data_IF_950141242051
#
_entry.id   IF_950141242051
#
_cell.length_a   1.000
_cell.length_b   1.000
_cell.length_c   1.000
_cell.angle_alpha   90.00
_cell.angle_beta   90.00
_cell.angle_gamma   90.00
#
_symmetry.space_group_name_H-M   'P 1'
#
loop_
_entity.id
_entity.type
_entity.pdbx_description
1 polymer ?
#
# COMPACT_ATOMS: atom_id res chain seq x y z
N UNK A 1 6.14 -16.40 -6.51
CA UNK A 1 7.49 -15.25 -6.05
C UNK A 1 7.68 -15.61 -4.52
N UNK A 2 9.46 -15.71 -4.44
CA UNK A 2 9.89 -16.03 -2.82
C UNK A 2 9.75 -14.62 -2.26
N UNK A 3 9.30 -14.79 -1.31
CA UNK A 3 9.37 -13.40 0.03
C UNK A 3 11.10 -13.81 0.86
N UNK A 4 12.05 -13.30 1.09
CA UNK A 4 13.03 -13.28 2.20
C UNK A 4 12.83 -12.13 2.78
N UNK A 5 12.89 -11.97 3.50
CA UNK A 5 13.17 -10.67 4.60
C UNK A 5 14.94 -10.27 4.54
N UNK A 6 14.90 -9.26 4.14
CA UNK A 6 16.03 -8.13 3.59
C UNK A 6 16.67 -7.53 5.00
N UNK A 7 16.07 -7.67 5.97
CA UNK A 7 16.41 -6.83 7.74
C UNK A 7 15.24 -7.91 8.67
N UNK A 8 16.03 -7.97 9.90
CA UNK A 8 15.25 -8.45 11.02
C UNK A 8 14.74 -7.39 11.60
N UNK A 9 13.62 -7.27 12.03
CA UNK A 9 12.71 -6.42 12.55
C UNK A 9 13.25 -5.68 13.56
N UNK A 10 14.34 -6.38 14.76
CA UNK A 10 15.29 -5.93 15.31
C UNK A 10 16.26 -5.23 14.88
N UNK A 11 17.30 -5.58 13.84
CA UNK A 11 18.04 -4.82 13.19
C UNK A 11 17.71 -3.63 12.38
N UNK A 12 16.40 -3.52 12.17
CA UNK A 12 15.76 -2.57 11.40
C UNK A 12 15.44 -1.54 12.76
N UNK A 13 14.88 -1.16 14.02
CA UNK A 13 14.75 -0.87 14.95
C UNK A 13 15.90 -0.52 15.47
N UNK A 14 16.86 -1.23 15.32
CA UNK A 14 18.21 -0.86 15.77
C UNK A 14 19.06 0.55 15.08
N UNK A 15 18.65 0.36 13.61
CA UNK A 15 18.75 1.85 12.82
C UNK A 15 17.74 2.79 12.48
N UNK A 16 16.70 2.60 13.61
CA UNK A 16 15.78 4.14 13.79
C UNK A 16 14.79 3.94 13.44
N UNK A 17 14.39 2.61 12.84
CA UNK A 17 12.97 1.99 12.26
C UNK A 17 11.88 2.56 13.28
N UNK A 18 11.07 3.44 13.17
CA UNK A 18 9.67 3.83 13.94
C UNK A 18 8.20 2.82 13.56
N UNK A 19 8.43 2.11 12.05
CA UNK A 19 7.31 1.38 11.69
C UNK A 19 8.25 0.56 10.56
N UNK A 20 7.87 -1.18 10.45
CA UNK A 20 7.96 -1.96 9.34
C UNK A 20 7.35 -2.25 8.31
N UNK A 21 7.78 -2.97 7.32
CA UNK A 21 6.92 -3.51 6.08
C UNK A 21 7.22 -4.48 6.17
N UNK A 22 6.20 -5.38 5.67
CA UNK A 22 6.10 -6.54 5.10
C UNK A 22 5.25 -7.11 4.01
N UNK A 23 5.74 -7.50 3.02
CA UNK A 23 5.35 -8.13 2.05
C UNK A 23 4.42 -9.71 2.07
N UNK A 24 3.24 -9.80 1.68
CA UNK A 24 2.68 -11.03 0.90
C UNK A 24 2.12 -11.14 -0.30
N UNK A 25 2.52 -12.12 -1.15
CA UNK A 25 2.39 -12.45 -2.48
C UNK A 25 1.41 -13.81 -2.15
N UNK A 26 0.57 -13.84 -2.72
CA UNK A 26 -0.24 -15.46 -2.27
C UNK A 26 -0.84 -15.24 -4.34
N UNK A 27 -1.62 -16.53 -3.91
CA UNK A 27 -1.76 -17.17 -5.72
C UNK A 27 -0.51 -17.57 -6.29
N UNK A 28 0.22 -18.14 -5.36
CA UNK A 28 1.73 -18.51 -6.51
C UNK A 28 1.19 -20.07 -7.09
N UNK A 29 1.64 -20.12 -8.39
CA UNK A 29 1.52 -21.48 -8.84
C UNK A 29 2.03 -22.48 -8.37
N UNK A 30 2.88 -22.68 -7.32
CA UNK A 30 3.25 -23.44 -6.28
C UNK A 30 2.44 -23.01 -4.86
N UNK A 31 1.77 -24.12 -4.43
CA UNK A 31 1.19 -23.65 -2.96
C UNK A 31 2.66 -23.50 -1.50
N UNK A 32 3.89 -24.39 -1.53
CA UNK A 32 4.60 -24.43 -1.30
C UNK A 32 5.05 -23.36 -1.21
N UNK A 33 5.49 -21.98 -1.82
CA UNK A 33 5.50 -20.93 -2.13
C UNK A 33 4.86 -19.93 -1.17
N UNK A 34 3.50 -20.00 -1.60
CA UNK A 34 2.41 -19.37 -0.58
C UNK A 34 2.36 -19.79 1.08
N UNK A 35 2.40 -21.17 1.43
CA UNK A 35 3.09 -21.61 2.86
C UNK A 35 4.53 -20.84 3.23
N UNK A 36 5.67 -20.44 2.21
CA UNK A 36 6.56 -19.74 3.01
C UNK A 36 6.61 -18.33 3.21
N UNK A 37 5.43 -17.84 1.94
CA UNK A 37 5.40 -16.40 2.12
C UNK A 37 4.57 -16.46 3.46
N UNK A 38 3.51 -16.70 3.79
CA UNK A 38 3.05 -16.67 5.27
C UNK A 38 3.97 -16.70 6.15
N UNK A 39 4.56 -17.91 6.05
CA UNK A 39 5.28 -18.24 7.16
C UNK A 39 6.44 -16.95 7.48
N UNK A 40 6.94 -16.24 6.41
CA UNK A 40 7.96 -15.22 6.64
C UNK A 40 7.27 -13.95 7.01
N UNK A 41 6.06 -13.59 6.73
CA UNK A 41 5.05 -12.62 7.33
C UNK A 41 4.69 -12.81 8.64
N UNK A 42 4.57 -14.21 8.69
CA UNK A 42 4.48 -14.55 10.25
C UNK A 42 5.04 -14.67 11.22
N UNK A 43 6.83 -14.59 10.85
CA UNK A 43 7.87 -14.20 11.56
C UNK A 43 8.08 -12.98 12.04
N UNK A 44 7.75 -12.16 11.14
CA UNK A 44 7.87 -10.41 11.02
C UNK A 44 6.88 -10.08 12.19
N UNK A 45 5.58 -10.29 12.14
CA UNK A 45 4.51 -10.09 13.03
C UNK A 45 5.02 -11.01 14.01
N UNK A 46 5.12 -11.90 14.67
CA UNK A 46 6.12 -12.56 16.00
C UNK A 46 7.35 -11.54 16.36
N UNK A 47 8.18 -11.16 15.76
CA UNK A 47 8.78 -10.10 16.06
C UNK A 47 8.45 -8.79 16.84
N UNK A 48 7.34 -8.08 15.37
CA UNK A 48 7.37 -6.85 15.95
C UNK A 48 6.38 -6.80 16.98
N UNK A 49 5.23 -7.34 17.46
CA UNK A 49 4.90 -8.13 18.63
C UNK A 49 5.96 -7.57 20.32
N UNK A 50 6.70 -8.34 19.87
CA UNK A 50 8.09 -8.76 20.78
C UNK A 50 8.73 -7.06 21.17
N UNK A 51 8.88 -6.99 20.25
CA UNK A 51 9.50 -5.24 20.46
C UNK A 51 8.47 -3.93 20.36
N UNK A 52 7.07 -4.16 20.02
CA UNK A 52 6.44 -3.64 19.92
C UNK A 52 5.97 -2.06 19.13
N UNK A 53 6.54 -2.35 18.11
CA UNK A 53 6.40 -1.57 16.68
C UNK A 53 5.84 -1.78 15.66
N UNK A 54 4.72 -0.70 15.15
CA UNK A 54 3.61 -1.46 13.95
C UNK A 54 4.46 -1.69 12.76
N UNK A 55 3.64 -2.58 12.07
CA UNK A 55 3.83 -3.24 10.63
C UNK A 55 2.70 -3.09 9.90
N UNK A 56 3.24 -2.48 8.68
CA UNK A 56 2.57 -1.91 7.77
C UNK A 56 2.54 -3.69 7.05
N UNK A 57 1.50 -4.44 6.39
CA UNK A 57 1.62 -5.36 5.50
C UNK A 57 0.96 -5.28 4.34
N UNK A 58 1.77 -5.70 3.69
CA UNK A 58 1.96 -4.74 1.83
C UNK A 58 0.91 -5.87 1.15
N UNK A 59 0.20 -5.67 0.80
CA UNK A 59 -0.10 -7.49 -0.34
C UNK A 59 -0.15 -6.63 -1.78
N UNK A 60 0.86 -7.76 -2.09
CA UNK A 60 1.18 -7.86 -3.49
C UNK A 60 0.69 -8.90 -4.80
N UNK A 61 -0.18 -8.69 -5.90
CA UNK A 61 -0.50 -9.57 -6.24
C UNK A 61 0.46 -10.45 -7.03
N UNK A 62 -0.05 -11.47 -7.49
CA UNK A 62 1.14 -12.45 -8.39
C UNK A 62 1.13 -12.14 -9.70
N UNK A 63 1.73 -11.54 -10.34
CA UNK A 63 1.78 -11.56 -12.06
C UNK A 63 1.39 -9.87 -12.36
N UNK A 64 2.30 -9.09 -11.35
CA UNK A 64 2.23 -7.73 -10.98
C UNK A 64 0.95 -6.49 -11.75
N UNK A 65 1.92 -6.33 -13.10
CA UNK A 65 0.41 -5.25 -13.32
C UNK A 65 -0.11 -5.81 -14.59
N UNK A 66 -0.67 -7.35 -14.96
CA UNK A 66 -0.80 -7.91 -16.18
C UNK A 66 -2.63 -8.58 -15.55
N UNK A 67 -3.08 -8.15 -14.58
CA UNK A 67 -4.23 -8.47 -13.58
C UNK A 67 -5.71 -7.86 -14.45
N UNK A 68 -6.34 -8.38 -15.11
CA UNK A 68 -7.99 -8.00 -15.31
C UNK A 68 -8.32 -7.24 -13.72
N UNK A 69 -8.99 -5.98 -14.27
CA UNK A 69 -9.79 -5.82 -12.95
C UNK A 69 -10.18 -6.36 -11.72
N UNK A 70 -10.75 -7.18 -12.08
CA UNK A 70 -12.15 -8.60 -11.12
C UNK A 70 -11.12 -8.85 -10.42
N UNK A 71 -9.93 -9.59 -11.60
CA UNK A 71 -8.84 -10.79 -10.88
C UNK A 71 -7.94 -9.75 -9.66
N UNK A 72 -7.79 -8.86 -10.39
CA UNK A 72 -6.55 -7.84 -9.42
C UNK A 72 -7.88 -7.33 -7.92
N UNK A 73 -9.22 -6.93 -8.08
CA UNK A 73 -10.23 -6.66 -6.97
C UNK A 73 -10.10 -7.69 -5.41
N UNK A 74 -10.67 -9.71 -6.45
CA UNK A 74 -10.71 -10.28 -5.24
C UNK A 74 -9.45 -10.72 -5.09
N UNK A 75 -8.42 -10.52 -5.77
CA UNK A 75 -7.02 -10.99 -5.04
C UNK A 75 -6.40 -10.09 -3.78
N UNK A 76 -6.75 -8.92 -4.38
CA UNK A 76 -6.27 -7.71 -3.15
C UNK A 76 -7.66 -7.94 -1.99
N UNK A 77 -8.93 -8.09 -2.40
CA UNK A 77 -10.00 -8.49 -1.26
C UNK A 77 -9.41 -9.17 -0.13
N UNK A 78 -9.07 -10.52 -0.81
CA UNK A 78 -8.73 -11.53 -0.14
C UNK A 78 -7.31 -11.54 0.59
N UNK A 79 -6.47 -10.82 -0.29
CA UNK A 79 -4.83 -10.78 0.30
C UNK A 79 -5.22 -9.56 1.65
N UNK A 80 -5.45 -8.64 1.59
CA UNK A 80 -5.90 -7.55 3.20
C UNK A 80 -6.47 -8.19 3.98
N UNK A 81 -7.72 -9.02 3.85
CA UNK A 81 -8.22 -10.06 5.13
C UNK A 81 -6.82 -10.55 5.94
N UNK A 82 -6.38 -11.40 4.80
CA UNK A 82 -5.39 -12.96 5.41
C UNK A 82 -3.95 -11.47 5.59
N UNK A 83 -3.87 -10.70 5.23
CA UNK A 83 -2.42 -10.47 6.21
C UNK A 83 -3.01 -9.48 7.25
N UNK A 84 -4.34 -8.84 7.51
CA UNK A 84 -4.76 -7.62 8.53
C UNK A 84 -5.19 -9.00 10.21
N UNK A 85 -5.67 -10.48 9.16
CA UNK A 85 -5.65 -11.30 10.04
C UNK A 85 -4.80 -12.04 10.86
N UNK A 86 -3.12 -11.95 9.98
CA UNK A 86 -2.13 -12.42 10.57
C UNK A 86 -1.32 -11.75 11.17
N UNK A 87 -1.79 -10.23 11.49
CA UNK A 87 -1.75 -9.52 12.26
C UNK A 87 -0.82 -8.28 11.56
N UNK A 88 -1.29 -7.64 10.79
CA UNK A 88 -0.85 -6.21 10.21
C UNK A 88 -1.23 -5.32 10.98
N UNK A 89 -0.89 -3.84 11.30
CA UNK A 89 -1.52 -2.76 12.07
C UNK A 89 -1.87 -1.88 11.11
N UNK A 90 -1.71 -1.92 10.00
CA UNK A 90 -1.86 -1.21 8.60
C UNK A 90 -1.79 -2.39 7.53
N UNK A 91 -2.60 -2.15 6.40
CA UNK A 91 -2.27 -2.77 4.61
C UNK A 91 -2.09 -1.76 4.01
N UNK A 92 -1.16 -1.74 3.10
CA UNK A 92 -0.55 -1.17 1.75
C UNK A 92 -0.89 -1.68 0.65
N UNK A 93 -1.96 -1.64 -0.21
CA UNK A 93 -2.05 -2.07 -1.01
C UNK A 93 -2.86 -1.08 -3.02
N UNK A 94 -2.89 -2.24 -3.33
CA UNK A 94 -3.11 -1.10 -5.04
C UNK A 94 -4.66 -0.50 -5.12
N UNK A 95 -4.82 0.29 -5.51
CA UNK A 95 -6.29 0.88 -5.78
C UNK A 95 -6.90 0.06 -7.16
N UNK A 96 -7.68 -0.51 -5.98
CA UNK A 96 -8.35 -1.53 -7.86
C UNK A 96 -9.67 -0.55 -8.67
N UNK A 97 -10.23 0.24 -8.39
CA UNK A 97 -11.10 1.11 -8.76
C UNK A 97 -12.23 1.31 -8.32
N UNK A 98 -13.59 0.76 -8.66
CA UNK A 98 -15.05 1.22 -8.16
C UNK A 98 -15.17 0.67 -7.38
N UNK A 99 -14.51 -0.82 -6.73
CA UNK A 99 -14.90 -1.59 -5.60
C UNK A 99 -14.05 -1.70 -4.65
N UNK A 100 -13.32 -0.88 -5.00
CA UNK A 100 -12.29 -0.78 -3.72
C UNK A 100 -12.59 -0.35 -2.05
N UNK A 101 -13.75 0.02 -2.12
CA UNK A 101 -14.54 0.71 -0.97
C UNK A 101 -15.09 -0.25 -0.10
N UNK A 102 -15.25 -2.43 -0.94
CA UNK A 102 -15.57 -3.01 -0.58
C UNK A 102 -14.25 -3.73 -0.05
N UNK A 103 -12.77 -3.49 0.06
CA UNK A 103 -11.73 -3.96 0.14
C UNK A 103 -11.77 -3.44 1.57
N UNK A 104 -11.58 -1.69 1.27
CA UNK A 104 -11.97 -0.83 2.68
C UNK A 104 -12.77 -1.39 3.73
N UNK A 105 -13.76 -1.71 3.59
CA UNK A 105 -15.20 -1.97 4.78
C UNK A 105 -14.34 -3.42 5.19
N UNK A 106 -13.94 -4.39 4.37
CA UNK A 106 -13.88 -6.22 5.05
C UNK A 106 -12.28 -6.12 5.61
N UNK A 107 -11.81 -4.93 5.12
CA UNK A 107 -10.22 -5.08 6.30
C UNK A 107 -10.49 -4.25 7.76
N UNK A 108 -9.96 -4.82 8.81
CA UNK A 108 -10.00 -4.64 9.69
C UNK A 108 -9.08 -3.48 10.79
N UNK A 109 -8.14 -3.44 9.73
CA UNK A 109 -7.29 -2.16 9.97
C UNK A 109 -6.89 -0.74 9.16
N UNK A 110 -6.59 0.18 8.68
CA UNK A 110 -6.26 1.06 8.19
C UNK A 110 -5.93 0.84 6.63
N UNK A 111 -6.68 1.08 5.68
CA UNK A 111 -6.19 0.43 4.31
C UNK A 111 -5.11 1.84 3.83
N UNK A 112 -4.17 2.09 3.19
CA UNK A 112 -3.08 2.89 2.45
C UNK A 112 -3.15 2.25 1.06
N UNK A 113 -3.46 3.42 0.28
CA UNK A 113 -3.53 3.20 -1.34
C UNK A 113 -1.59 3.09 -1.89
N UNK A 114 -1.38 2.37 -2.40
CA UNK A 114 0.15 2.51 -3.16
C UNK A 114 -0.37 3.44 -4.67
N UNK A 115 0.83 4.33 -4.76
CA UNK A 115 0.90 4.78 -6.16
C UNK A 115 1.13 3.85 -7.42
N UNK A 116 1.43 2.79 -7.46
CA UNK A 116 1.98 2.17 -8.51
C UNK A 116 3.08 2.45 -9.18
N UNK A 117 3.20 2.44 -10.48
CA UNK A 117 4.15 3.00 -11.64
C UNK A 117 3.47 4.02 -11.54
N UNK A 118 4.83 5.05 -12.29
CA UNK A 118 4.98 6.61 -12.43
C UNK A 118 3.81 7.31 -13.67
N UNK A 119 2.63 7.88 -12.69
CA UNK A 119 1.64 8.69 -13.67
C UNK A 119 2.62 9.79 -14.73
N UNK A 120 1.45 9.38 -16.03
CA UNK A 120 2.24 10.42 -17.14
C UNK A 120 2.15 12.11 -16.35
N UNK A 121 1.03 12.05 -15.56
CA UNK A 121 1.14 14.05 -15.19
C UNK A 121 0.68 14.07 -13.57
N UNK A 122 1.28 14.85 -13.48
CA UNK A 122 1.63 15.10 -11.65
C UNK A 122 -0.09 14.94 -10.93
N UNK A 123 -0.81 15.90 -11.85
CA UNK A 123 -2.28 16.33 -11.59
C UNK A 123 -3.54 14.60 -11.78
N UNK A 124 -2.70 13.25 -12.27
CA UNK A 124 -3.23 12.50 -12.57
C UNK A 124 -2.89 11.38 -11.30
N UNK A 125 -1.74 11.81 -10.34
CA UNK A 125 -1.70 11.39 -8.92
C UNK A 125 -1.87 11.74 -8.17
N UNK A 126 -2.79 13.33 -8.12
CA UNK A 126 -3.72 13.99 -7.26
C UNK A 126 -5.26 13.63 -7.43
N UNK A 127 -5.43 13.18 -8.86
CA UNK A 127 -6.68 12.42 -8.71
C UNK A 127 -6.69 11.14 -8.54
N UNK A 128 -5.83 10.29 -8.51
CA UNK A 128 -5.60 8.72 -8.13
C UNK A 128 -5.95 8.63 -6.34
N UNK A 129 -4.86 9.67 -5.92
CA UNK A 129 -5.08 10.09 -4.19
C UNK A 129 -6.43 10.45 -4.12
N UNK A 130 -7.24 11.15 -4.55
CA UNK A 130 -8.20 12.19 -4.19
C UNK A 130 -9.20 10.88 -4.59
N UNK A 131 -9.54 9.65 -5.46
CA UNK A 131 -10.53 8.89 -5.54
C UNK A 131 -10.10 7.74 -4.56
N UNK A 132 -8.92 7.06 -4.30
CA UNK A 132 -8.52 6.64 -2.89
C UNK A 132 -9.02 6.95 -1.56
N UNK A 133 -8.80 7.82 -1.44
CA UNK A 133 -9.30 8.28 -0.10
C UNK A 133 -10.79 8.35 -0.35
N UNK A 134 -11.47 9.13 -1.07
CA UNK A 134 -12.82 9.14 -1.49
C UNK A 134 -13.46 7.87 -0.80
N UNK A 135 -12.82 6.65 -1.68
CA UNK A 135 -13.13 5.28 -1.55
C UNK A 135 -12.79 4.72 0.09
N UNK A 136 -12.43 5.73 0.89
CA UNK A 136 -12.16 5.19 2.12
C UNK A 136 -10.94 4.65 2.63
N UNK A 137 -9.80 4.72 1.71
CA UNK A 137 -8.14 4.68 2.23
C UNK A 137 -7.95 5.55 3.16
N UNK A 138 -7.24 5.16 4.41
CA UNK A 138 -7.03 6.35 5.05
C UNK A 138 -5.52 7.26 4.91
N UNK A 139 -5.38 7.00 3.88
CA UNK A 139 -4.16 7.74 2.93
C UNK A 139 -3.53 7.31 1.95
N UNK A 140 -2.13 7.64 1.41
CA UNK A 140 -1.51 7.36 0.50
C UNK A 140 -0.10 7.11 0.55
N UNK A 141 0.29 5.79 -0.07
CA UNK A 141 1.54 5.91 -0.17
C UNK A 141 2.50 6.03 -1.50
N UNK A 142 2.90 7.02 -1.97
CA UNK A 142 3.29 7.09 -3.33
C UNK A 142 4.82 7.50 -3.15
N UNK A 143 5.74 6.51 -4.18
CA UNK A 143 7.45 6.81 -4.08
C UNK A 143 7.47 7.37 -5.24
N UNK A 144 7.28 6.23 -6.52
CA UNK A 144 7.99 7.26 -7.60
C UNK A 144 7.23 8.12 -8.21
N UNK A 145 5.53 8.21 -8.05
CA UNK A 145 5.03 9.39 -8.04
C UNK A 145 6.03 11.13 -8.29
N UNK A 146 5.99 10.89 -6.59
CA UNK A 146 6.42 12.18 -5.76
C UNK A 146 8.28 11.94 -6.57
N UNK A 147 8.81 10.78 -5.94
CA UNK A 147 10.59 11.11 -6.09
C UNK A 147 10.56 11.02 -7.47
N UNK A 148 10.26 10.64 -8.62
CA UNK A 148 10.73 10.90 -10.02
C UNK A 148 9.84 11.67 -10.51
N UNK A 149 9.00 13.39 -10.01
CA UNK A 149 8.19 14.44 -10.17
C UNK A 149 9.06 15.59 -10.67
N UNK A 150 8.96 16.51 -11.42
CA UNK A 150 9.63 17.48 -11.66
C UNK A 150 10.42 18.38 -10.06
N UNK A 151 8.93 18.35 -9.43
CA UNK A 151 9.14 19.30 -8.00
C UNK A 151 8.82 17.96 -7.38
N UNK A 152 9.79 17.11 -6.46
CA UNK A 152 8.75 16.40 -5.66
C UNK A 152 8.33 17.40 -4.43
N UNK A 153 8.53 18.50 -3.95
CA UNK A 153 7.84 18.92 -2.96
C UNK A 153 7.03 19.76 -2.92
N UNK A 154 6.47 20.53 -4.34
CA UNK A 154 5.36 20.88 -4.42
C UNK A 154 4.17 20.23 -4.74
N UNK A 155 4.62 18.71 -5.56
CA UNK A 155 3.60 17.28 -5.72
C UNK A 155 3.58 16.88 -4.44
N UNK A 156 4.19 16.68 -3.17
CA UNK A 156 3.70 16.63 -1.79
C UNK A 156 3.22 17.07 -1.17
N UNK A 157 2.93 18.44 -1.10
CA UNK A 157 2.23 19.38 -0.38
C UNK A 157 0.91 19.81 -1.11
N UNK A 158 0.86 19.38 -2.85
CA UNK A 158 -0.20 19.62 -3.25
C UNK A 158 -1.24 18.08 -3.05
N UNK A 159 -0.99 16.99 -2.97
CA UNK A 159 -0.81 15.95 -2.12
C UNK A 159 -1.50 15.60 -0.96
N UNK A 160 -0.97 16.50 -0.10
CA UNK A 160 -0.99 16.71 1.24
C UNK A 160 -2.42 17.56 1.27
N UNK A 161 -3.00 17.99 0.63
CA UNK A 161 -4.42 19.44 0.40
C UNK A 161 -5.27 18.17 -0.09
N UNK A 162 -5.19 17.47 -0.78
CA UNK A 162 -5.73 15.99 -1.56
C UNK A 162 -6.41 15.00 -0.35
N UNK A 163 -5.49 14.89 -0.26
CA UNK A 163 -5.08 13.64 1.05
C UNK A 163 -6.09 14.20 2.37
N UNK A 164 -5.63 15.20 3.17
CA UNK A 164 -5.62 15.52 4.64
C UNK A 164 -6.94 16.97 4.43
N UNK A 165 -7.01 17.17 3.49
CA UNK A 165 -7.88 18.70 3.64
C UNK A 165 -9.33 18.28 2.66
N UNK A 166 -9.11 16.87 1.79
CA UNK A 166 -10.23 16.65 0.48
C UNK A 166 -10.32 17.81 -0.14
N UNK A 167 -9.00 18.58 -0.59
CA UNK A 167 -9.48 19.75 -1.94
C UNK A 167 -9.26 19.00 -3.21
N UNK A 168 -10.61 19.24 -3.93
CA UNK A 168 -10.54 18.95 -5.33
C UNK A 168 -9.05 19.54 -6.11
N UNK A 169 -8.99 17.61 -6.43
CA UNK A 169 -7.63 17.22 -7.39
C UNK A 169 -7.34 18.21 -8.01
N UNK A 170 -8.44 18.98 -9.62
CA UNK A 170 -8.39 19.84 -10.57
C UNK A 170 -7.97 21.08 -10.22
N UNK A 171 -8.49 22.10 -8.54
CA UNK A 171 -8.28 23.15 -8.27
C UNK A 171 -6.70 22.99 -7.71
N UNK A 172 -6.24 22.23 -6.42
CA UNK A 172 -5.12 21.54 -6.26
C UNK A 172 -3.95 21.85 -7.40
N UNK A 173 -4.05 21.03 -8.74
CA UNK A 173 -3.58 20.93 -9.88
C UNK A 173 -3.09 22.46 -10.03
N UNK A 174 -3.93 22.72 -10.69
CA UNK A 174 -4.00 24.58 -11.14
C UNK A 174 -3.12 25.09 -9.80
N UNK A 175 -3.63 25.33 -8.66
CA UNK A 175 -2.99 26.42 -7.44
C UNK A 175 -1.04 26.02 -7.82
N UNK A 176 -1.14 24.90 -8.32
CA UNK A 176 0.35 24.49 -7.96
C UNK A 176 1.39 24.25 -9.05
N UNK A 177 0.10 24.66 -10.13
CA UNK A 177 0.90 24.61 -11.82
C UNK A 177 1.46 23.27 -11.66
N UNK A 178 0.51 22.13 -12.19
CA UNK A 178 0.87 20.51 -11.96
C UNK A 178 0.40 20.09 -13.03
#
# INVERSE_FOLDING_TARGET
SHSVPMISVADAVAQGADIVIGSLSLKNPDEAEDAQNVKVFSDCVAQKRALGIPLIGEVYPTGGDDHQPEELQDEIFIGCRIIAELGADLVKTFYTGKRFNEIVAATPVPVLALGAKKLAKASDALKLAAVAVEAGARGIVFGRNVIQSKDPDRLLDALKEVVKEFKAPDKVAVQYKL
#
